data_IF_761744139948
#
_entry.id   IF_761744139948
#
_cell.length_a   1.000
_cell.length_b   1.000
_cell.length_c   1.000
_cell.angle_alpha   90.00
_cell.angle_beta   90.00
_cell.angle_gamma   90.00
#
_symmetry.space_group_name_H-M   'P 1'
#
loop_
_entity.id
_entity.type
_entity.pdbx_description
1 polymer ?
#
# COMPACT_ATOMS: atom_id res chain seq x y z
N UNK A 1 -20.44 6.63 18.14
CA UNK A 1 -19.21 6.54 17.32
C UNK A 1 -18.97 5.42 16.82
N UNK A 2 -18.58 4.04 16.84
CA UNK A 2 -18.08 2.86 15.96
C UNK A 2 -19.37 2.77 14.77
N UNK A 3 -19.92 2.73 14.79
CA UNK A 3 -21.25 2.36 14.18
C UNK A 3 -21.19 2.92 12.61
N UNK A 4 -20.92 4.51 12.60
CA UNK A 4 -21.04 5.31 11.38
C UNK A 4 -19.20 5.27 11.14
N UNK A 5 -18.21 4.73 11.71
CA UNK A 5 -16.85 4.03 11.26
C UNK A 5 -17.33 2.94 10.35
N UNK A 6 -18.01 2.10 10.62
CA UNK A 6 -18.23 0.55 10.09
C UNK A 6 -18.89 1.02 8.28
N UNK A 7 -19.95 2.03 8.86
CA UNK A 7 -20.49 2.74 7.59
C UNK A 7 -19.61 3.18 6.21
N UNK A 8 -18.50 4.11 6.77
CA UNK A 8 -17.84 4.00 5.89
C UNK A 8 -16.53 2.91 5.20
N UNK A 9 -16.21 2.36 6.16
CA UNK A 9 -15.55 1.05 5.96
C UNK A 9 -16.15 0.39 4.65
N UNK A 10 -17.67 0.13 4.90
CA UNK A 10 -18.51 -0.97 4.29
C UNK A 10 -18.88 -0.26 3.17
N UNK A 11 -18.99 1.51 3.13
CA UNK A 11 -19.62 2.02 1.62
C UNK A 11 -18.40 2.24 1.03
N UNK A 12 -16.40 2.13 1.23
CA UNK A 12 -15.44 2.33 0.57
C UNK A 12 -15.18 1.14 0.04
N UNK A 13 -15.79 0.21 0.86
CA UNK A 13 -15.59 -1.64 0.18
C UNK A 13 -16.78 -1.79 -0.91
N UNK A 14 -17.80 -1.46 -0.57
CA UNK A 14 -19.28 -1.45 -2.06
C UNK A 14 -19.06 -0.79 -2.76
N UNK A 15 -18.56 0.58 -2.82
CA UNK A 15 -18.26 1.63 -3.97
C UNK A 15 -17.30 0.84 -4.71
N UNK A 16 -16.14 -0.01 -4.30
CA UNK A 16 -14.69 -0.52 -4.41
C UNK A 16 -15.21 -2.20 -5.42
N UNK A 17 -16.17 -2.63 -5.21
CA UNK A 17 -16.74 -3.73 -5.65
C UNK A 17 -17.73 -3.24 -6.84
N UNK A 18 -18.20 -2.28 -6.70
CA UNK A 18 -19.13 -1.73 -7.41
C UNK A 18 -18.53 -0.95 -8.75
N UNK A 19 -17.11 -1.03 -8.49
CA UNK A 19 -16.31 -0.22 -9.59
C UNK A 19 -15.18 -0.94 -10.44
N UNK A 20 -14.96 -2.24 -9.56
CA UNK A 20 -14.82 -3.36 -9.84
C UNK A 20 -15.65 -4.06 -11.13
N UNK A 21 -17.13 -3.96 -11.06
CA UNK A 21 -18.32 -4.36 -11.67
C UNK A 21 -18.04 -3.49 -12.76
N UNK A 22 -17.77 -2.37 -13.09
CA UNK A 22 -17.69 -1.29 -13.96
C UNK A 22 -16.77 -1.06 -14.82
N UNK A 23 -15.60 -2.14 -14.29
CA UNK A 23 -14.42 -2.41 -15.40
C UNK A 23 -14.22 -2.32 -16.75
N UNK A 24 -15.62 -2.66 -17.27
CA UNK A 24 -15.85 -2.47 -19.12
C UNK A 24 -16.45 -1.50 -19.62
N UNK A 25 -16.60 -0.71 -18.84
CA UNK A 25 -17.04 0.83 -19.40
C UNK A 25 -15.39 1.57 -19.60
N UNK A 26 -15.71 1.85 -21.35
CA UNK A 26 -14.44 2.71 -21.74
C UNK A 26 -15.44 3.98 -21.58
N UNK A 27 -14.69 4.88 -20.61
CA UNK A 27 -14.99 6.74 -20.40
C UNK A 27 -13.62 6.86 -21.81
N UNK A 28 -13.95 7.55 -22.85
CA UNK A 28 -13.08 8.59 -23.79
C UNK A 28 -12.19 7.32 -24.32
N UNK A 29 -12.45 5.96 -24.60
CA UNK A 29 -12.10 5.45 -24.99
C UNK A 29 -10.67 4.59 -24.31
N UNK A 30 -10.50 5.40 -23.17
CA UNK A 30 -9.26 4.78 -22.04
C UNK A 30 -10.23 3.75 -20.79
N UNK A 31 -10.14 2.88 -20.23
CA UNK A 31 -10.06 2.09 -19.33
C UNK A 31 -9.79 2.38 -18.08
N UNK A 32 -10.40 3.88 -17.85
CA UNK A 32 -10.04 5.01 -16.48
C UNK A 32 -10.43 4.10 -15.36
N UNK A 33 -11.58 3.49 -15.61
CA UNK A 33 -12.18 2.77 -13.97
C UNK A 33 -11.42 1.56 -13.80
N UNK A 34 -10.58 1.61 -14.38
CA UNK A 34 -9.13 0.14 -14.36
C UNK A 34 -8.08 0.22 -14.01
N UNK A 35 -7.48 1.66 -14.05
CA UNK A 35 -6.42 2.20 -13.55
C UNK A 35 -6.43 3.30 -12.11
N UNK A 36 -7.70 3.73 -12.09
CA UNK A 36 -7.73 4.81 -11.25
C UNK A 36 -9.12 4.48 -10.25
N UNK A 37 -9.63 3.25 -10.13
CA UNK A 37 -10.45 2.69 -9.43
C UNK A 37 -10.40 2.80 -7.96
N UNK A 38 -9.14 3.08 -7.44
CA UNK A 38 -8.46 2.82 -5.86
C UNK A 38 -8.28 4.38 -5.52
N UNK A 39 -7.80 5.24 -6.25
CA UNK A 39 -7.56 6.68 -6.10
C UNK A 39 -8.65 6.94 -6.33
N UNK A 40 -9.49 6.75 -6.95
CA UNK A 40 -11.37 7.65 -7.36
C UNK A 40 -12.21 6.91 -6.10
N UNK A 41 -11.96 5.94 -5.68
CA UNK A 41 -13.04 5.29 -4.96
C UNK A 41 -12.53 6.36 -3.54
N UNK A 42 -11.18 6.38 -3.24
CA UNK A 42 -11.00 6.74 -2.22
C UNK A 42 -11.82 8.36 -2.07
N UNK A 43 -11.41 9.56 -3.24
CA UNK A 43 -11.88 10.59 -3.15
C UNK A 43 -13.35 10.64 -3.27
N UNK A 44 -13.81 9.75 -3.98
CA UNK A 44 -15.42 9.94 -3.80
C UNK A 44 -15.67 10.03 -2.24
N UNK A 45 -15.46 8.70 -1.65
CA UNK A 45 -15.41 8.27 -0.07
C UNK A 45 -14.78 9.82 0.99
N UNK A 46 -13.87 10.30 0.48
CA UNK A 46 -13.38 11.42 1.14
C UNK A 46 -14.28 12.70 0.93
N UNK A 47 -15.25 12.86 -0.26
CA UNK A 47 -16.09 13.59 -0.42
C UNK A 47 -17.16 13.82 0.45
N UNK A 48 -17.63 12.37 0.06
CA UNK A 48 -19.19 12.33 0.93
C UNK A 48 -18.48 11.99 2.81
N UNK A 49 -17.49 11.92 3.11
CA UNK A 49 -17.16 12.03 4.40
C UNK A 49 -16.97 13.39 4.73
N UNK A 50 -17.04 14.32 3.91
CA UNK A 50 -16.62 15.68 4.39
C UNK A 50 -18.17 16.21 3.93
N UNK A 51 -18.65 16.07 2.98
CA UNK A 51 -20.33 16.83 3.11
C UNK A 51 -21.25 16.11 4.49
N UNK A 52 -20.96 14.82 4.83
CA UNK A 52 -21.75 14.53 5.80
C UNK A 52 -21.35 15.22 7.67
N UNK A 53 -19.80 15.66 7.23
CA UNK A 53 -18.97 15.95 8.94
C UNK A 53 -19.69 17.31 8.34
N UNK A 54 -19.94 18.50 7.10
CA UNK A 54 -20.25 19.74 6.85
C UNK A 54 -21.80 19.74 7.35
N UNK A 55 -22.63 18.91 6.58
CA UNK A 55 -24.15 18.71 7.38
C UNK A 55 -24.79 18.30 9.14
N UNK A 56 -23.53 18.42 9.77
CA UNK A 56 -23.87 18.25 11.22
C UNK A 56 -24.07 16.89 11.05
N UNK A 57 -24.26 15.61 10.19
CA UNK A 57 -25.06 14.15 10.60
C UNK A 57 -23.83 13.79 11.29
N UNK A 58 -22.54 14.11 11.32
CA UNK A 58 -20.97 13.24 11.01
C UNK A 58 -20.37 14.09 12.40
N UNK A 59 -19.91 14.03 13.69
CA UNK A 59 -19.24 15.03 14.35
C UNK A 59 -17.97 14.43 14.63
N UNK A 60 -16.55 14.59 13.84
CA UNK A 60 -15.71 14.21 14.47
C UNK A 60 -14.51 14.96 14.57
N UNK A 61 -14.63 14.88 16.27
CA UNK A 61 -13.37 15.53 17.23
C UNK A 61 -12.09 15.52 16.82
N UNK A 62 -11.36 14.79 15.42
CA UNK A 62 -10.17 14.82 15.71
C UNK A 62 -9.29 15.45 14.65
N UNK A 63 -10.22 16.19 13.71
CA UNK A 63 -9.75 17.45 13.21
C UNK A 63 -9.44 19.17 13.52
N UNK A 64 -8.49 18.94 13.77
CA UNK A 64 -8.04 20.38 13.72
C UNK A 64 -7.44 21.04 12.53
N UNK A 65 -8.17 22.11 11.92
CA UNK A 65 -7.77 22.89 11.17
C UNK A 65 -7.11 23.92 10.74
N UNK A 66 -6.35 24.11 11.44
CA UNK A 66 -5.35 25.03 11.81
C UNK A 66 -4.20 23.99 12.10
N UNK A 67 -3.61 23.15 11.04
CA UNK A 67 -2.81 22.84 10.55
C UNK A 67 -1.89 24.47 10.24
N UNK A 68 -0.86 24.65 10.89
CA UNK A 68 -0.25 26.10 10.42
C UNK A 68 0.69 25.94 9.21
N UNK A 69 -0.21 26.53 8.39
CA UNK A 69 0.57 26.36 6.58
C UNK A 69 1.94 26.64 6.96
N UNK A 70 2.73 26.71 7.98
CA UNK A 70 3.60 27.42 7.99
C UNK A 70 4.82 25.64 7.96
N UNK A 71 6.01 26.16 7.17
CA UNK A 71 7.01 24.79 6.88
C UNK A 71 7.81 24.80 8.17
N UNK A 72 7.31 25.42 9.25
CA UNK A 72 8.11 25.55 10.28
C UNK A 72 7.31 23.70 10.80
N UNK A 73 8.61 22.42 11.45
CA UNK A 73 8.23 21.65 11.76
C UNK A 73 7.59 21.95 13.24
N UNK A 74 6.93 21.78 13.50
CA UNK A 74 5.92 21.49 15.21
C UNK A 74 7.06 21.11 16.38
N UNK A 75 7.05 21.74 17.07
CA UNK A 75 7.89 21.40 18.08
C UNK A 75 7.79 19.67 18.21
N UNK A 76 6.29 19.17 18.38
CA UNK A 76 6.26 17.65 18.53
C UNK A 76 6.76 16.71 17.46
N UNK A 77 6.66 17.69 16.02
CA UNK A 77 7.47 16.40 14.74
C UNK A 77 9.01 16.76 15.15
N UNK A 78 9.66 17.77 15.86
CA UNK A 78 10.82 18.03 15.85
C UNK A 78 11.56 16.45 17.14
N UNK A 79 10.31 16.48 17.82
CA UNK A 79 10.96 14.88 18.98
C UNK A 79 10.79 13.63 17.98
N UNK A 80 10.15 13.62 16.80
CA UNK A 80 10.41 12.74 15.79
C UNK A 80 11.60 12.52 15.23
N UNK A 81 11.98 13.80 14.82
CA UNK A 81 14.02 13.68 14.55
C UNK A 81 14.71 13.59 15.82
N UNK A 82 14.74 12.60 16.17
CA UNK A 82 15.22 11.85 17.22
C UNK A 82 16.29 10.99 17.07
N UNK A 83 18.17 11.28 17.93
CA UNK A 83 18.47 9.99 17.54
C UNK A 83 17.92 9.25 17.53
N UNK A 84 18.25 7.56 16.69
CA UNK A 84 17.75 6.42 16.19
C UNK A 84 18.15 5.63 17.47
N UNK A 85 16.88 5.31 18.32
CA UNK A 85 17.11 4.21 19.50
C UNK A 85 17.21 2.75 19.42
N UNK A 86 18.16 2.02 19.51
CA UNK A 86 18.10 1.16 18.96
C UNK A 86 17.37 -0.05 20.24
N UNK A 87 16.79 -0.80 19.63
CA UNK A 87 16.12 -1.91 20.76
C UNK A 87 16.59 -3.41 20.24
N UNK A 88 17.51 -4.13 20.73
CA UNK A 88 17.83 -5.30 19.86
C UNK A 88 16.07 -6.59 20.03
N UNK A 89 15.27 -6.16 20.29
CA UNK A 89 13.90 -7.05 20.74
C UNK A 89 13.01 -6.36 19.27
N UNK A 90 13.07 -5.19 18.78
CA UNK A 90 12.62 -4.12 17.62
C UNK A 90 13.24 -4.66 16.60
N UNK A 91 14.79 -5.06 16.73
CA UNK A 91 15.90 -5.27 15.54
C UNK A 91 15.34 -6.23 14.97
N UNK A 92 15.33 -7.50 15.95
CA UNK A 92 15.02 -8.90 15.51
C UNK A 92 13.70 -8.70 14.41
N UNK A 93 12.47 -8.19 15.30
CA UNK A 93 10.98 -8.40 14.43
C UNK A 93 10.97 -7.64 12.92
N UNK A 94 11.96 -7.02 13.27
CA UNK A 94 12.31 -5.97 11.94
C UNK A 94 13.05 -7.01 10.46
N UNK A 95 14.40 -7.51 11.16
CA UNK A 95 14.74 -8.21 10.68
C UNK A 95 13.80 -9.50 9.81
N UNK A 96 13.14 -9.89 10.68
CA UNK A 96 12.13 -10.82 9.66
C UNK A 96 11.14 -9.90 9.04
N UNK A 97 10.55 -9.01 9.55
CA UNK A 97 9.59 -7.95 8.61
C UNK A 97 10.38 -7.68 7.02
N UNK A 98 11.44 -7.37 7.05
CA UNK A 98 12.60 -6.98 6.09
C UNK A 98 12.85 -8.32 5.09
N UNK A 99 12.66 -9.67 5.88
CA UNK A 99 12.64 -11.28 4.70
C UNK A 99 11.41 -11.17 4.19
N UNK A 100 10.43 -11.05 5.15
CA UNK A 100 8.96 -11.17 4.48
C UNK A 100 8.53 -9.89 3.24
N UNK A 101 9.21 -8.76 3.25
CA UNK A 101 8.76 -7.89 2.35
C UNK A 101 9.57 -8.00 1.31
N UNK A 102 11.18 -8.61 1.60
CA UNK A 102 12.60 -9.04 0.36
C UNK A 102 11.23 -10.13 -0.30
N UNK A 103 10.57 -10.96 0.40
CA UNK A 103 9.55 -11.96 -0.54
C UNK A 103 9.02 -11.67 -1.29
N UNK A 104 7.47 -10.77 -0.97
CA UNK A 104 6.93 -9.76 -1.44
C UNK A 104 7.10 -9.14 -3.00
N UNK A 105 8.96 -8.36 -2.75
CA UNK A 105 9.07 -7.85 -3.79
C UNK A 105 9.85 -8.45 -4.71
N UNK A 106 10.37 -9.87 -4.14
CA UNK A 106 11.45 -10.78 -5.50
C UNK A 106 9.74 -11.17 -6.34
N UNK A 107 8.30 -11.56 -5.84
CA UNK A 107 6.97 -11.91 -6.73
C UNK A 107 6.67 -10.66 -7.51
N UNK A 108 6.76 -9.60 -7.21
CA UNK A 108 6.54 -8.44 -7.73
C UNK A 108 7.46 -7.99 -8.80
N UNK A 109 8.45 -8.30 -8.98
CA UNK A 109 9.51 -7.88 -9.66
C UNK A 109 9.00 -9.62 -10.91
N UNK A 110 9.36 -11.11 -10.35
CA UNK A 110 8.24 -11.81 -11.60
C UNK A 110 7.48 -11.45 -12.01
N UNK A 111 6.19 -11.06 -11.58
CA UNK A 111 4.81 -10.39 -12.09
C UNK A 111 4.88 -9.60 -13.04
N UNK A 112 5.82 -8.22 -13.04
CA UNK A 112 6.05 -7.16 -13.25
C UNK A 112 6.63 -7.46 -14.70
N UNK A 113 8.45 -8.57 -14.61
CA UNK A 113 8.47 -8.87 -15.80
C UNK A 113 7.79 -9.82 -17.05
N UNK A 114 7.15 -10.29 -16.50
CA UNK A 114 6.04 -11.39 -16.92
C UNK A 114 5.14 -10.72 -17.87
N UNK A 115 4.58 -9.59 -17.40
CA UNK A 115 3.38 -8.57 -18.23
C UNK A 115 4.47 -7.81 -19.06
N UNK A 116 5.66 -7.48 -18.63
CA UNK A 116 6.05 -6.22 -19.87
C UNK A 116 7.02 -6.80 -20.81
N UNK A 117 8.29 -7.34 -20.19
CA UNK A 117 9.07 -8.05 -21.22
C UNK A 117 8.82 -9.43 -21.31
N UNK A 118 7.57 -10.12 -21.10
CA UNK A 118 7.12 -11.96 -21.34
C UNK A 118 8.58 -12.47 -21.06
N UNK A 119 9.25 -12.49 -19.64
CA UNK A 119 10.40 -13.20 -19.54
C UNK A 119 10.80 -12.82 -17.83
N UNK A 120 11.10 -14.13 -17.82
CA UNK A 120 11.43 -14.07 -16.00
C UNK A 120 13.18 -12.86 -16.05
N UNK A 121 12.81 -12.39 -14.76
CA UNK A 121 14.27 -11.37 -14.34
C UNK A 121 15.14 -12.42 -14.08
N UNK A 122 16.78 -11.76 -14.58
CA UNK A 122 17.80 -12.35 -14.31
C UNK A 122 18.41 -12.32 -12.73
N UNK A 123 18.81 -13.18 -11.76
CA UNK A 123 18.94 -13.12 -10.53
C UNK A 123 19.84 -12.30 -10.57
N UNK A 124 20.65 -11.56 -11.14
CA UNK A 124 21.15 -10.70 -10.94
C UNK A 124 20.65 -9.13 -10.96
N UNK A 125 19.35 -9.44 -11.59
CA UNK A 125 18.63 -7.97 -11.59
C UNK A 125 18.21 -7.86 -10.46
N UNK A 126 17.19 -8.60 -9.97
CA UNK A 126 16.60 -9.55 -8.52
C UNK A 126 17.29 -8.81 -7.73
N UNK A 127 18.25 -9.44 -7.59
CA UNK A 127 19.80 -9.28 -6.44
C UNK A 127 19.67 -7.55 -6.19
N UNK A 128 19.95 -7.15 -7.25
CA UNK A 128 20.17 -5.15 -7.28
C UNK A 128 18.78 -4.67 -6.90
N UNK A 129 18.02 -4.87 -7.26
CA UNK A 129 16.83 -4.27 -6.85
C UNK A 129 16.03 -4.52 -5.48
N UNK A 130 16.49 -5.28 -4.95
CA UNK A 130 16.55 -6.18 -3.47
C UNK A 130 17.70 -5.14 -2.80
N UNK A 131 18.80 -5.10 -3.04
CA UNK A 131 19.91 -4.12 -3.09
C UNK A 131 19.39 -2.67 -2.37
N UNK A 132 18.90 -2.48 -3.41
CA UNK A 132 18.59 -0.53 -3.63
C UNK A 132 17.45 -0.34 -2.55
N UNK A 133 16.28 -1.31 -2.49
CA UNK A 133 15.22 -1.39 -1.16
C UNK A 133 16.30 -1.38 0.02
N UNK A 134 17.16 -2.04 0.36
CA UNK A 134 17.46 -2.24 1.31
C UNK A 134 18.61 -1.07 1.51
N UNK A 135 18.83 -0.02 0.68
CA UNK A 135 19.85 1.31 0.68
C UNK A 135 18.88 1.86 1.09
N UNK A 136 17.77 2.15 0.25
CA UNK A 136 16.44 3.12 0.30
C UNK A 136 15.88 3.20 1.54
N UNK A 137 15.76 1.50 2.41
CA UNK A 137 15.59 1.72 3.90
C UNK A 137 16.28 2.35 4.68
N UNK A 138 17.64 1.84 4.92
CA UNK A 138 18.54 2.82 5.20
C UNK A 138 18.63 4.22 5.69
N UNK A 139 18.28 4.80 4.35
CA UNK A 139 18.02 6.13 4.54
C UNK A 139 16.97 6.77 4.52
N UNK A 140 15.77 6.10 4.75
CA UNK A 140 14.57 6.34 5.04
C UNK A 140 14.69 6.18 7.05
N UNK A 141 15.19 5.17 7.24
CA UNK A 141 15.58 5.38 8.70
C UNK A 141 16.42 6.34 8.95
N UNK A 142 16.97 6.64 8.71
CA UNK A 142 18.25 7.84 8.59
C UNK A 142 17.45 9.08 8.84
N UNK A 143 16.49 9.21 7.60
CA UNK A 143 15.36 10.48 7.27
C UNK A 143 14.76 10.50 8.69
N UNK A 144 14.73 9.83 9.61
CA UNK A 144 13.42 9.55 10.49
C UNK A 144 12.25 9.27 10.04
N UNK A 145 11.53 8.77 9.06
CA UNK A 145 10.50 8.28 8.42
C UNK A 145 9.90 7.09 9.04
N UNK A 146 11.11 6.54 9.72
CA UNK A 146 10.51 4.95 10.33
C UNK A 146 9.31 4.24 10.16
N UNK A 147 9.47 4.04 8.33
CA UNK A 147 8.85 3.34 7.48
C UNK A 147 10.14 2.81 6.06
N UNK A 148 10.38 1.56 6.02
CA UNK A 148 10.92 0.84 4.87
C UNK A 148 10.69 1.33 3.58
N UNK A 149 11.37 1.17 2.84
CA UNK A 149 10.95 1.03 1.08
C UNK A 149 10.91 -0.66 0.88
N UNK A 150 9.82 -0.57 -0.16
CA UNK A 150 9.10 -1.75 -0.39
C UNK A 150 8.91 -1.43 -2.08
N UNK A 151 8.72 -2.98 -2.61
CA UNK A 151 8.45 -2.93 -4.13
C UNK A 151 6.60 -2.82 -3.69
N UNK A 152 5.90 -1.62 -3.97
CA UNK A 152 4.63 -1.44 -4.52
C UNK A 152 3.56 -2.43 -5.59
N UNK A 153 3.19 -3.20 -4.90
CA UNK A 153 2.34 -4.40 -5.37
C UNK A 153 1.20 -3.89 -6.63
N UNK A 154 0.41 -2.69 -6.26
CA UNK A 154 -0.40 -1.77 -6.97
C UNK A 154 0.58 -1.22 -8.63
N UNK A 155 1.34 -0.76 -7.92
CA UNK A 155 2.26 -0.29 -9.35
C UNK A 155 2.25 -1.39 -10.34
N UNK A 156 2.48 -2.40 -9.68
CA UNK A 156 2.57 -3.94 -10.66
C UNK A 156 1.31 -4.26 -11.24
N UNK A 157 0.41 -3.51 -10.79
CA UNK A 157 -1.12 -4.03 -11.58
C UNK A 157 -1.50 -2.97 -12.73
N UNK A 158 -0.99 -1.87 -11.93
CA UNK A 158 -1.33 -0.42 -12.67
C UNK A 158 -0.58 -0.57 -14.58
N UNK A 159 1.07 -1.31 -14.14
CA UNK A 159 1.69 -1.80 -15.32
C UNK A 159 1.00 -3.17 -16.18
N UNK A 160 0.68 -4.00 -15.26
CA UNK A 160 -0.19 -5.06 -16.48
C UNK A 160 -1.47 -4.77 -17.04
N UNK A 161 -2.18 -3.56 -16.75
CA UNK A 161 -3.24 -2.99 -17.08
C UNK A 161 -2.95 -1.91 -18.31
N UNK A 162 -1.56 -1.17 -18.40
CA UNK A 162 -1.45 -0.05 -19.02
C UNK A 162 -0.41 -0.64 -20.05
N UNK A 163 0.46 -2.14 -19.99
CA UNK A 163 1.59 -2.61 -20.47
C UNK A 163 2.64 -1.43 -20.94
N UNK A 164 2.43 -0.62 -19.77
CA UNK A 164 3.75 0.80 -20.08
C UNK A 164 4.92 0.01 -19.11
N UNK A 165 5.73 -0.17 -19.38
CA UNK A 165 7.08 -0.33 -18.94
C UNK A 165 8.25 0.72 -18.78
N UNK A 166 7.71 1.82 -19.29
CA UNK A 166 8.68 2.96 -19.11
C UNK A 166 9.59 3.85 -17.99
N UNK A 167 10.86 3.65 -17.88
CA UNK A 167 11.92 4.30 -17.04
C UNK A 167 11.54 5.66 -16.87
N UNK A 168 11.21 6.43 -17.59
CA UNK A 168 10.85 8.09 -17.83
C UNK A 168 9.53 7.92 -17.19
N UNK A 169 8.47 7.61 -17.23
CA UNK A 169 7.41 7.43 -16.32
C UNK A 169 7.50 7.41 -14.79
N UNK A 170 7.90 6.42 -14.94
CA UNK A 170 8.57 6.31 -13.13
C UNK A 170 9.62 7.47 -12.70
N UNK A 171 10.59 7.73 -13.39
CA UNK A 171 11.48 8.68 -13.07
C UNK A 171 10.29 10.65 -12.78
N UNK A 172 9.77 10.61 -13.66
CA UNK A 172 8.99 12.02 -13.42
C UNK A 172 8.12 11.81 -12.36
N UNK A 173 7.22 10.40 -12.07
CA UNK A 173 6.65 10.38 -10.65
C UNK A 173 7.70 10.64 -9.81
N UNK A 174 8.60 9.85 -9.58
CA UNK A 174 9.41 10.12 -8.29
C UNK A 174 10.03 11.64 -8.21
N UNK A 175 9.91 12.49 -9.03
CA UNK A 175 10.55 13.74 -8.99
C UNK A 175 9.19 14.83 -9.15
N UNK A 176 7.85 14.43 -9.08
CA UNK A 176 6.72 14.88 -9.22
C UNK A 176 6.33 14.50 -7.74
N UNK A 177 6.38 13.58 -6.76
CA UNK A 177 6.40 13.42 -5.66
C UNK A 177 7.42 13.58 -4.44
N UNK A 178 8.00 13.86 -5.23
CA UNK A 178 9.27 15.18 -4.07
C UNK A 178 9.17 16.28 -4.12
N UNK A 179 8.53 16.91 -5.02
CA UNK A 179 7.88 18.36 -5.15
C UNK A 179 6.95 18.48 -4.76
N UNK A 180 5.53 17.46 -4.46
CA UNK A 180 4.83 17.36 -3.60
C UNK A 180 5.16 17.49 -2.25
N UNK A 181 6.41 16.38 -1.95
CA UNK A 181 6.22 16.26 -0.59
C UNK A 181 7.10 17.84 0.12
N UNK A 182 7.50 18.46 -0.30
CA UNK A 182 7.60 19.83 -0.26
C UNK A 182 6.66 21.02 -0.03
N UNK A 183 5.79 20.65 -0.67
CA UNK A 183 4.36 21.94 -0.75
C UNK A 183 3.68 21.39 0.74
N UNK A 184 3.69 22.00 1.99
CA UNK A 184 3.16 21.14 3.21
C UNK A 184 1.48 21.74 3.26
N UNK A 185 0.90 22.06 1.78
CA UNK A 185 -0.26 22.31 2.08
C UNK A 185 -1.46 20.59 1.48
N UNK A 186 -0.33 20.43 0.55
CA UNK A 186 -0.55 18.72 0.12
C UNK A 186 -0.15 17.76 1.22
N UNK A 187 0.55 17.80 2.55
CA UNK A 187 0.69 16.70 3.46
C UNK A 187 -0.65 17.40 4.51
N UNK A 188 -1.12 18.79 4.86
CA UNK A 188 -2.39 18.76 5.60
C UNK A 188 -3.28 18.10 5.15
N UNK A 189 -3.51 18.80 3.50
CA UNK A 189 -4.53 17.61 2.78
C UNK A 189 -4.59 16.66 3.29
N UNK A 190 -3.56 15.24 2.84
CA UNK A 190 -3.22 14.05 3.01
C UNK A 190 -3.77 13.70 4.60
N UNK A 191 -3.45 14.33 5.64
CA UNK A 191 -3.14 14.37 7.04
C UNK A 191 -4.85 14.64 7.43
N UNK A 192 -5.51 15.28 6.62
CA UNK A 192 -7.14 15.35 6.57
C UNK A 192 -7.45 14.05 6.10
N UNK A 193 -6.80 13.32 5.98
CA UNK A 193 -7.77 11.94 4.85
C UNK A 193 -8.12 10.93 6.30
N UNK A 194 -9.05 10.16 6.74
CA UNK A 194 -9.69 9.91 8.11
C UNK A 194 -9.04 8.49 7.85
N UNK A 195 -8.20 7.90 9.15
CA UNK A 195 -7.72 6.54 9.77
C UNK A 195 -8.54 5.51 8.90
N UNK A 196 -9.44 5.64 9.21
CA UNK A 196 -10.85 4.75 8.61
C UNK A 196 -10.57 4.36 7.26
N UNK A 197 -10.02 5.54 6.51
CA UNK A 197 -10.19 5.09 4.98
C UNK A 197 -8.99 4.64 5.03
N UNK A 198 -7.83 4.98 5.35
CA UNK A 198 -6.72 4.16 5.34
C UNK A 198 -6.63 3.07 5.58
N UNK A 199 -7.47 2.65 6.52
CA UNK A 199 -7.74 0.77 6.96
C UNK A 199 -8.19 0.18 6.21
N UNK A 200 -9.40 1.22 5.25
CA UNK A 200 -10.49 0.30 4.65
C UNK A 200 -9.35 -0.17 3.37
N UNK A 201 -8.14 0.84 2.90
CA UNK A 201 -7.92 0.90 1.67
C UNK A 201 -6.53 -0.54 1.59
N UNK A 202 -5.67 -0.26 3.09
CA UNK A 202 -5.02 -1.20 3.76
C UNK A 202 -5.65 -2.52 3.69
N UNK A 203 -6.65 -2.99 4.32
CA UNK A 203 -7.17 -3.81 4.12
C UNK A 203 -7.80 -4.77 2.71
N UNK A 204 -8.27 -4.21 1.91
CA UNK A 204 -7.99 -4.41 0.14
C UNK A 204 -7.19 -4.71 -0.17
N UNK A 205 -5.95 -3.90 -0.03
CA UNK A 205 -4.64 -3.80 -0.35
C UNK A 205 -4.17 -5.49 -0.25
N UNK A 206 -4.07 -5.91 1.12
CA UNK A 206 -4.04 -7.24 1.91
C UNK A 206 -4.73 -7.94 1.02
N UNK A 207 -6.02 -8.01 0.88
CA UNK A 207 -6.97 -9.02 0.28
C UNK A 207 -6.45 -9.22 -1.09
N UNK A 208 -6.02 -8.01 -1.90
CA UNK A 208 -6.02 -8.10 -3.17
C UNK A 208 -4.37 -9.20 -3.56
N UNK A 209 -3.51 -8.85 -2.57
CA UNK A 209 -2.16 -9.32 -1.74
C UNK A 209 -2.30 -11.25 -2.00
N UNK A 210 -3.03 -11.34 -0.86
CA UNK A 210 -3.75 -12.63 -0.79
C UNK A 210 -4.40 -13.42 -1.87
N UNK A 211 -5.22 -12.88 -2.67
CA UNK A 211 -5.71 -13.18 -4.10
C UNK A 211 -4.54 -13.65 -5.04
N UNK A 212 -4.02 -12.83 -4.89
CA UNK A 212 -2.50 -12.72 -5.97
C UNK A 212 -1.69 -13.88 -5.53
N UNK A 213 -1.72 -14.26 -4.07
CA UNK A 213 -0.43 -15.39 -3.69
C UNK A 213 -1.45 -16.36 -3.64
N UNK A 214 -2.90 -16.90 -3.24
CA UNK A 214 -3.69 -18.36 -3.93
C UNK A 214 -3.50 -18.42 -5.11
N UNK A 215 -3.65 -17.45 -5.98
CA UNK A 215 -3.87 -18.03 -7.22
C UNK A 215 -2.52 -18.67 -7.96
N UNK A 216 -1.28 -17.96 -7.63
CA UNK A 216 0.06 -18.48 -7.75
C UNK A 216 0.15 -19.49 -7.02
N UNK A 217 -0.15 -20.08 -6.09
CA UNK A 217 -0.42 -21.38 -5.44
C UNK A 217 -0.90 -22.75 -6.39
N UNK A 218 -1.85 -22.37 -6.79
CA UNK A 218 -2.87 -23.19 -7.71
C UNK A 218 -2.04 -23.21 -8.94
N UNK A 219 -1.13 -23.11 -9.37
CA UNK A 219 0.02 -23.33 -10.17
C UNK A 219 1.09 -24.81 -9.89
N UNK A 220 1.48 -24.60 -8.86
CA UNK A 220 2.48 -25.19 -7.87
C UNK A 220 2.01 -26.23 -7.08
N UNK A 221 0.94 -25.93 -6.67
CA UNK A 221 0.45 -26.89 -5.40
C UNK A 221 -0.90 -28.12 -6.03
N UNK A 222 -1.13 -27.60 -7.49
CA UNK A 222 -1.67 -28.48 -8.09
C UNK A 222 -0.97 -30.14 -8.57
N UNK A 223 -1.04 -30.97 -7.81
CA UNK A 223 -0.09 -32.19 -8.57
C UNK A 223 0.78 -32.65 -7.86
N UNK A 224 1.04 -32.33 -6.52
CA UNK A 224 1.87 -33.14 -5.24
C UNK A 224 1.23 -33.03 -3.87
N UNK A 225 1.29 -33.59 -3.72
CA UNK A 225 0.85 -34.07 -1.83
C UNK A 225 1.43 -33.64 -1.01
N UNK A 226 2.80 -33.56 -1.12
CA UNK A 226 3.66 -32.68 -0.27
C UNK A 226 3.44 -31.01 -0.63
N UNK A 227 3.27 -30.68 -1.64
CA UNK A 227 3.02 -28.75 -1.60
C UNK A 227 2.19 -28.74 -0.75
N UNK A 228 1.32 -29.44 -1.28
CA UNK A 228 -0.13 -29.03 -0.62
C UNK A 228 -0.53 -28.73 1.16
N UNK A 229 0.50 -29.88 0.92
CA UNK A 229 0.88 -30.39 3.02
C UNK A 229 1.51 -29.14 3.24
N UNK A 230 2.54 -28.44 2.53
CA UNK A 230 3.94 -27.37 2.95
C UNK A 230 2.57 -26.03 3.13
N UNK A 231 1.69 -26.05 1.91
CA UNK A 231 0.83 -24.33 1.73
C UNK A 231 0.00 -25.11 2.93
N UNK A 232 -1.19 -26.08 2.76
CA UNK A 232 -1.77 -26.13 4.18
C UNK A 232 -1.34 -25.57 5.57
N UNK A 233 -0.37 -26.16 6.04
CA UNK A 233 0.59 -25.87 7.37
C UNK A 233 0.90 -24.50 7.53
N UNK A 234 1.43 -23.89 6.57
CA UNK A 234 1.72 -22.43 6.72
C UNK A 234 0.52 -21.60 6.99
N UNK A 235 -0.25 -21.99 6.29
CA UNK A 235 -1.94 -21.20 6.24
C UNK A 235 -2.26 -21.20 7.88
N UNK A 236 -2.86 -22.72 8.35
CA UNK A 236 -3.05 -23.08 9.53
C UNK A 236 -2.07 -22.36 10.47
N UNK A 237 -0.74 -21.92 10.51
CA UNK A 237 -0.23 -21.39 11.50
C UNK A 237 -0.04 -20.19 11.42
N UNK A 238 -0.36 -19.80 9.97
CA UNK A 238 0.00 -18.28 10.22
C UNK A 238 -1.51 -17.57 11.08
N UNK A 239 -3.08 -18.48 10.81
CA UNK A 239 -3.87 -17.76 11.53
C UNK A 239 -4.31 -18.27 12.89
N UNK A 240 -3.88 -19.67 12.98
CA UNK A 240 -3.86 -20.16 14.31
C UNK A 240 -3.04 -19.48 15.79
N UNK A 241 -1.57 -19.12 15.22
CA UNK A 241 -0.18 -18.54 16.22
C UNK A 241 -1.19 -16.91 16.91
N UNK A 242 -1.55 -16.05 15.90
CA UNK A 242 -2.03 -15.26 16.06
C UNK A 242 -2.67 -15.24 17.29
N UNK A 243 -4.29 -15.99 17.37
CA UNK A 243 -5.29 -16.16 17.66
C UNK A 243 -4.93 -17.20 19.43
N UNK A 244 -3.64 -17.39 19.10
CA UNK A 244 -3.68 -18.28 20.42
C UNK A 244 -2.59 -17.36 21.71
N UNK A 245 -2.54 -16.89 20.86
CA UNK A 245 -1.65 -15.35 21.75
C UNK A 245 -2.29 -13.45 22.25
N UNK A 246 -3.64 -14.19 21.78
CA UNK A 246 -4.76 -13.05 21.83
C UNK A 246 -5.64 -13.39 23.50
#
# INVERSE_FOLDING_TARGET
MQFHLFFVLFLTIYLFNLWQYLRKIKLFGYKVFLIYAVPLGLGITWVVAFVLTATGVYSYKGCDANIPASNNVSAFCQKHWGTPVFSWKMGLVMCVVSVIASVDSVGSYHASSLFVATRPPTSGVVSRGIGVEGVSTVLAGLWGTGVGSATITENVHTIVVTKMGSRRAVGFSAILLVLLSIVGKVDAFIASIHDVMVAALLCFMWAMLCALGLSNLRYRATGSSRNSIIVGLALFLSLSVPSYFQ
#
